data_IF_685515434040
#
_entry.id   IF_685515434040
#
_cell.length_a   1.000
_cell.length_b   1.000
_cell.length_c   1.000
_cell.angle_alpha   90.00
_cell.angle_beta   90.00
_cell.angle_gamma   90.00
#
_symmetry.space_group_name_H-M   'P 1'
#
loop_
_entity.id
_entity.type
_entity.pdbx_description
1 polymer ?
#
# COMPACT_ATOMS: atom_id res chain seq x y z
N UNK A 1 0.95 -17.23 -6.38
CA UNK A 1 0.39 -18.78 -6.33
C UNK A 1 -0.94 -19.42 -5.75
N UNK A 2 -1.72 -19.63 -6.43
CA UNK A 2 -2.70 -20.50 -6.27
C UNK A 2 -2.71 -21.85 -5.39
N UNK A 3 -3.72 -22.54 -4.65
CA UNK A 3 -3.33 -23.41 -3.86
C UNK A 3 -4.46 -24.14 -3.74
N UNK A 4 -4.53 -25.02 -5.04
CA UNK A 4 -6.05 -26.25 -5.45
C UNK A 4 -6.09 -27.36 -4.05
N UNK A 5 -7.40 -27.23 -4.02
CA UNK A 5 -7.62 -28.44 -3.27
C UNK A 5 -7.84 -27.84 -1.65
N UNK A 6 -7.36 -26.36 -1.09
CA UNK A 6 -7.90 -25.86 -0.29
C UNK A 6 -9.36 -26.26 0.13
N UNK A 7 -9.56 -27.32 1.36
CA UNK A 7 -11.30 -27.54 1.85
C UNK A 7 -11.31 -26.68 3.24
N UNK A 8 -10.69 -26.48 3.97
CA UNK A 8 -10.57 -25.96 5.47
C UNK A 8 -9.72 -24.25 6.17
N UNK A 9 -10.34 -23.37 5.82
CA UNK A 9 -9.82 -22.33 6.39
C UNK A 9 -9.94 -21.74 7.89
N UNK A 10 -8.75 -21.58 8.36
CA UNK A 10 -8.92 -20.97 9.85
C UNK A 10 -8.32 -19.55 9.61
N UNK A 11 -10.16 -19.01 9.76
CA UNK A 11 -9.96 -17.46 10.31
C UNK A 11 -9.20 -17.09 11.36
N UNK A 12 -8.28 -16.07 11.63
CA UNK A 12 -7.80 -15.39 13.11
C UNK A 12 -8.59 -14.22 13.08
N UNK A 13 -9.24 -13.74 12.29
CA UNK A 13 -9.69 -12.51 12.20
C UNK A 13 -9.09 -11.10 11.95
N UNK A 14 -7.42 -11.39 12.32
CA UNK A 14 -6.14 -10.57 12.17
C UNK A 14 -5.53 -10.45 10.42
N UNK A 15 -4.78 -9.28 10.30
CA UNK A 15 -3.77 -9.59 9.01
C UNK A 15 -2.39 -8.25 9.74
N UNK A 16 -1.79 -8.90 9.30
CA UNK A 16 -0.15 -7.61 9.77
C UNK A 16 -0.48 -6.86 8.24
N UNK A 17 -1.21 -5.13 8.20
CA UNK A 17 -1.07 -4.19 7.71
C UNK A 17 0.01 -3.47 7.77
N UNK A 18 0.40 -2.82 6.45
CA UNK A 18 1.43 -1.53 6.93
C UNK A 18 0.55 -0.25 6.78
N UNK A 19 1.19 0.25 8.11
CA UNK A 19 0.65 2.04 7.93
C UNK A 19 1.71 2.60 8.79
N UNK A 20 1.36 4.36 8.45
CA UNK A 20 2.11 5.29 8.40
C UNK A 20 1.99 5.91 9.91
N UNK A 21 3.13 5.85 9.82
CA UNK A 21 3.23 6.55 11.58
C UNK A 21 3.91 8.42 11.52
N UNK A 22 2.36 8.86 11.76
CA UNK A 22 2.78 10.38 11.39
C UNK A 22 4.26 11.18 12.07
N UNK A 23 3.84 11.03 12.88
CA UNK A 23 5.19 11.47 13.89
C UNK A 23 6.49 11.13 13.92
N UNK A 24 6.94 9.44 13.38
CA UNK A 24 8.12 9.10 12.90
C UNK A 24 8.74 9.47 11.26
N UNK A 25 7.71 9.18 10.68
CA UNK A 25 7.30 9.56 9.17
C UNK A 25 7.66 7.92 8.67
N UNK A 26 7.74 7.32 9.80
CA UNK A 26 7.96 5.39 9.39
C UNK A 26 6.75 4.87 8.95
N UNK A 27 7.03 3.86 7.87
CA UNK A 27 5.61 2.88 7.49
C UNK A 27 6.23 1.54 8.54
N UNK A 28 5.37 1.48 9.03
CA UNK A 28 5.26 -0.01 10.20
C UNK A 28 4.36 -0.83 10.19
N UNK A 29 4.77 -2.20 10.37
CA UNK A 29 3.58 -3.49 10.33
C UNK A 29 2.65 -3.87 11.47
N UNK A 30 1.79 -3.05 11.21
CA UNK A 30 0.46 -3.24 12.79
C UNK A 30 -0.60 -4.24 12.89
N UNK A 31 -0.69 -5.01 13.50
CA UNK A 31 -1.98 -6.18 13.64
C UNK A 31 -3.02 -5.34 13.41
N UNK A 32 -4.19 -5.65 12.76
CA UNK A 32 -4.95 -5.06 12.77
C UNK A 32 -5.98 -5.79 12.85
N UNK A 33 -7.43 -6.23 12.67
CA UNK A 33 -8.97 -6.48 12.24
C UNK A 33 -8.94 -6.19 10.84
N UNK A 34 -9.67 -7.71 10.28
CA UNK A 34 -9.48 -7.37 9.09
C UNK A 34 -10.81 -7.20 9.00
N UNK A 35 -11.11 -6.52 7.30
CA UNK A 35 -12.42 -5.97 6.77
C UNK A 35 -13.73 -7.42 6.67
N UNK A 36 -14.63 -7.17 6.85
CA UNK A 36 -15.49 -7.97 6.43
C UNK A 36 -15.03 -8.76 4.82
N UNK A 37 -14.94 -7.88 3.92
CA UNK A 37 -14.82 -8.60 2.48
C UNK A 37 -13.61 -8.82 2.75
N UNK A 38 -12.43 -8.83 3.68
CA UNK A 38 -11.21 -9.77 3.47
C UNK A 38 -11.56 -11.06 3.97
N UNK A 39 -12.89 -11.26 5.38
CA UNK A 39 -13.11 -12.43 6.00
C UNK A 39 -14.04 -13.09 4.72
N UNK A 40 -14.95 -12.77 4.05
CA UNK A 40 -15.25 -13.45 2.89
C UNK A 40 -14.48 -13.72 1.99
N UNK A 41 -13.43 -13.15 1.44
CA UNK A 41 -11.68 -13.68 0.34
C UNK A 41 -11.10 -14.58 1.29
N UNK A 42 -11.64 -14.59 2.33
CA UNK A 42 -10.49 -15.94 3.54
C UNK A 42 -10.96 -16.94 3.05
N UNK A 43 -12.87 -17.41 3.23
CA UNK A 43 -14.13 -18.04 3.14
C UNK A 43 -13.33 -18.92 2.25
N UNK A 44 -13.54 -17.77 0.97
CA UNK A 44 -13.62 -18.37 -0.67
C UNK A 44 -12.47 -19.19 -0.89
N UNK A 45 -11.09 -19.39 -0.27
CA UNK A 45 -10.26 -20.01 -0.83
C UNK A 45 -10.81 -21.33 -0.20
N UNK A 46 -11.63 -21.73 0.61
CA UNK A 46 -12.02 -23.20 0.74
C UNK A 46 -12.83 -23.69 0.28
N UNK A 47 -13.90 -22.99 -1.10
CA UNK A 47 -14.95 -23.40 -1.45
C UNK A 47 -14.87 -23.06 -3.46
N UNK A 48 -13.35 -23.42 -3.64
CA UNK A 48 -12.89 -22.63 -4.56
C UNK A 48 -13.32 -24.31 -5.65
N UNK A 49 -13.16 -25.43 -5.51
CA UNK A 49 -13.61 -26.79 -6.12
C UNK A 49 -14.49 -27.54 -5.70
N UNK A 50 -14.54 -27.73 -4.25
CA UNK A 50 -15.82 -28.48 -3.90
C UNK A 50 -16.21 -27.64 -2.47
N UNK A 51 -17.49 -27.78 -1.74
CA UNK A 51 -17.82 -27.60 -0.46
C UNK A 51 -16.59 -27.74 1.27
N UNK A 52 -16.51 -26.86 1.17
CA UNK A 52 -15.29 -26.11 2.02
C UNK A 52 -15.63 -25.83 3.44
N UNK A 53 -14.77 -25.73 4.53
CA UNK A 53 -15.19 -24.85 5.78
C UNK A 53 -14.42 -24.11 6.01
N UNK A 54 -14.76 -22.55 6.44
CA UNK A 54 -14.04 -21.68 7.40
C UNK A 54 -14.59 -21.51 9.33
N UNK A 55 -13.35 -21.78 9.66
CA UNK A 55 -13.52 -21.68 10.99
C UNK A 55 -13.28 -20.37 11.65
N UNK A 56 -13.94 -19.35 12.27
CA UNK A 56 -13.39 -18.22 12.76
C UNK A 56 -13.35 -18.04 14.37
N UNK A 57 -11.66 -17.84 14.05
CA UNK A 57 -11.46 -17.98 15.70
C UNK A 57 -12.81 -16.37 16.40
N UNK A 58 -13.21 -16.08 16.16
CA UNK A 58 -13.55 -14.66 16.58
C UNK A 58 -15.56 -14.98 16.25
N UNK A 59 -15.94 -13.88 17.27
CA UNK A 59 -17.37 -13.79 17.19
C UNK A 59 -18.54 -13.52 15.83
N UNK A 60 -19.90 -13.57 16.11
CA UNK A 60 -20.34 -13.10 15.36
C UNK A 60 -20.32 -11.78 15.38
N UNK A 61 -20.51 -11.23 16.95
CA UNK A 61 -20.68 -9.91 17.91
C UNK A 61 -19.48 -9.10 16.78
N UNK A 62 -17.91 -9.89 16.94
CA UNK A 62 -16.97 -8.73 16.42
C UNK A 62 -17.01 -8.75 15.14
N UNK A 63 -17.24 -10.13 14.53
CA UNK A 63 -17.42 -9.92 12.87
C UNK A 63 -18.14 -9.00 12.41
N UNK A 64 -19.44 -8.53 13.25
CA UNK A 64 -20.24 -7.99 12.69
C UNK A 64 -19.76 -6.03 13.12
N UNK A 65 -19.05 -5.90 13.48
CA UNK A 65 -18.15 -4.94 14.15
C UNK A 65 -17.11 -4.61 13.25
N UNK A 66 -16.87 -5.17 12.49
CA UNK A 66 -15.81 -5.24 11.39
C UNK A 66 -16.27 -4.58 10.47
N UNK A 67 -15.00 -3.41 9.72
CA UNK A 67 -15.44 -2.65 8.66
C UNK A 67 -15.97 -3.41 7.44
N UNK A 68 -16.60 -2.81 6.43
CA UNK A 68 -17.16 -3.59 5.18
C UNK A 68 -15.93 -3.73 4.33
N UNK A 69 -15.13 -3.05 4.15
CA UNK A 69 -14.16 -2.81 3.54
C UNK A 69 -12.78 -2.43 4.23
N UNK A 70 -11.71 -3.13 3.40
CA UNK A 70 -10.48 -2.78 3.77
C UNK A 70 -10.27 -0.83 3.46
N UNK A 71 -9.70 -0.11 4.56
CA UNK A 71 -9.04 1.29 3.81
C UNK A 71 -7.81 1.25 2.56
N UNK A 72 -7.97 1.54 1.74
CA UNK A 72 -7.25 1.70 0.54
C UNK A 72 -5.49 2.34 1.16
N UNK A 73 -4.48 1.88 0.48
CA UNK A 73 -3.27 1.67 0.80
C UNK A 73 -2.58 2.73 0.97
N UNK A 74 -3.22 3.29 -0.15
CA UNK A 74 -2.90 4.83 -0.94
C UNK A 74 -3.26 6.10 0.23
N UNK A 75 -4.07 5.56 1.51
CA UNK A 75 -4.64 6.41 2.52
C UNK A 75 -4.16 6.36 3.28
N UNK A 76 -3.33 5.07 3.71
CA UNK A 76 -2.77 4.42 4.91
C UNK A 76 -1.19 4.70 5.22
N UNK A 77 -0.27 4.29 4.04
CA UNK A 77 1.01 4.36 3.88
C UNK A 77 1.58 5.61 3.01
N UNK A 78 2.71 5.68 3.62
CA UNK A 78 3.71 7.20 2.73
C UNK A 78 3.40 7.05 1.49
N UNK A 79 3.56 8.38 1.17
CA UNK A 79 3.26 8.39 -0.15
C UNK A 79 4.77 9.09 -1.44
N UNK A 80 5.77 9.25 -0.61
CA UNK A 80 7.05 9.17 -0.76
C UNK A 80 7.63 8.39 -2.17
N UNK A 81 7.45 6.98 -1.78
CA UNK A 81 7.59 6.70 -3.22
C UNK A 81 6.78 6.53 -4.66
N UNK A 82 5.58 7.42 -3.98
CA UNK A 82 4.53 7.01 -5.18
C UNK A 82 4.88 8.53 -5.80
N UNK A 83 5.20 9.62 -4.73
CA UNK A 83 5.38 10.84 -5.63
C UNK A 83 6.58 10.80 -6.53
N UNK A 84 7.88 10.43 -5.96
CA UNK A 84 9.35 9.75 -6.74
C UNK A 84 8.92 9.26 -7.95
N UNK A 85 7.91 7.97 -8.20
CA UNK A 85 7.65 7.85 -9.18
C UNK A 85 7.04 8.53 -10.18
N UNK A 86 5.67 9.03 -9.71
CA UNK A 86 5.32 10.49 -10.37
C UNK A 86 6.49 11.37 -10.96
N UNK A 87 6.91 11.42 -10.32
CA UNK A 87 7.87 12.77 -10.61
C UNK A 87 8.51 12.61 -11.74
N UNK A 88 9.27 11.02 -11.79
CA UNK A 88 10.16 10.26 -12.78
C UNK A 88 9.19 9.87 -14.03
N UNK A 89 7.98 10.20 -14.10
CA UNK A 89 7.19 10.31 -15.59
C UNK A 89 6.77 11.71 -16.06
N UNK A 90 7.22 12.75 -14.78
CA UNK A 90 7.04 14.23 -15.68
C UNK A 90 5.48 14.33 -14.99
N UNK A 91 4.86 13.64 -13.85
CA UNK A 91 3.68 14.28 -13.56
C UNK A 91 3.69 14.71 -12.23
N UNK A 92 3.32 16.00 -11.33
CA UNK A 92 2.87 16.25 -10.49
C UNK A 92 1.46 15.96 -9.35
N UNK A 93 2.30 15.08 -8.47
CA UNK A 93 1.52 14.15 -7.51
C UNK A 93 0.09 15.15 -6.83
N UNK A 94 0.39 16.26 -6.65
CA UNK A 94 -0.48 17.22 -6.23
C UNK A 94 -1.54 17.61 -6.95
N UNK A 95 -2.03 17.42 -8.46
CA UNK A 95 -2.54 17.17 -9.51
C UNK A 95 -3.18 16.18 -9.94
N UNK A 96 -2.35 14.71 -9.32
CA UNK A 96 -2.44 13.85 -9.61
C UNK A 96 -4.18 13.24 -9.59
N UNK A 97 -5.12 13.00 -10.34
CA UNK A 97 -6.33 11.66 -9.92
C UNK A 97 -6.12 11.11 -9.48
N UNK A 98 -6.04 10.68 -8.02
CA UNK A 98 -6.20 9.62 -7.69
C UNK A 98 -8.32 8.72 -7.82
N UNK A 99 -8.04 7.87 -7.69
CA UNK A 99 -8.75 6.80 -7.84
C UNK A 99 -9.47 6.90 -6.10
N UNK A 100 -8.85 6.57 -5.53
CA UNK A 100 -9.14 6.76 -3.80
C UNK A 100 -7.92 8.09 -3.49
N UNK A 101 -8.54 9.08 -3.22
CA UNK A 101 -7.30 10.32 -2.93
C UNK A 101 -7.19 10.68 -1.56
N UNK A 102 -5.33 10.39 -1.14
CA UNK A 102 -5.36 10.37 -0.03
C UNK A 102 -5.57 11.67 0.26
N UNK A 103 -5.21 11.91 1.64
CA UNK A 103 -5.10 12.21 2.58
C UNK A 103 -4.41 13.83 2.05
N UNK A 104 -4.72 15.12 2.49
CA UNK A 104 -3.67 16.25 1.92
C UNK A 104 -2.54 16.11 2.60
N UNK A 105 -2.34 16.02 3.94
CA UNK A 105 -1.12 16.21 4.47
C UNK A 105 0.46 15.07 4.61
N UNK A 106 -0.79 14.01 3.85
CA UNK A 106 0.30 12.91 3.30
C UNK A 106 0.81 13.33 1.96
N UNK A 107 0.30 13.82 1.29
CA UNK A 107 1.01 14.66 0.21
C UNK A 107 2.34 15.09 0.05
N UNK A 108 1.73 16.55 1.23
CA UNK A 108 2.29 17.36 1.47
C UNK A 108 3.65 16.69 2.38
N UNK A 109 3.53 15.77 3.44
CA UNK A 109 4.86 14.94 3.92
C UNK A 109 5.70 14.63 2.91
N UNK A 110 5.07 13.76 1.91
CA UNK A 110 5.72 12.86 0.78
C UNK A 110 6.42 13.95 -0.24
N UNK A 111 6.07 15.53 -0.28
CA UNK A 111 7.03 16.49 -1.18
C UNK A 111 8.08 16.50 -0.30
N UNK A 112 7.46 17.09 1.25
CA UNK A 112 9.01 17.52 1.94
C UNK A 112 9.59 16.72 2.01
N UNK A 113 9.69 15.10 2.22
CA UNK A 113 10.22 14.60 2.11
C UNK A 113 11.27 14.26 0.96
N UNK A 114 10.99 14.18 -0.01
CA UNK A 114 11.88 14.35 -1.29
C UNK A 114 12.54 15.55 -1.43
N UNK A 115 11.84 16.89 -1.63
CA UNK A 115 12.93 18.02 -0.69
C UNK A 115 14.07 17.85 0.35
N UNK A 116 13.95 17.38 1.15
CA UNK A 116 14.66 16.73 2.25
C UNK A 116 16.19 15.91 1.82
N UNK A 117 15.36 14.85 0.80
CA UNK A 117 16.43 14.06 0.27
C UNK A 117 17.24 14.77 -0.97
N UNK A 118 16.73 15.88 -1.25
CA UNK A 118 17.53 16.56 -2.39
C UNK A 118 17.37 15.73 -4.25
N UNK A 119 15.98 15.13 -3.82
CA UNK A 119 15.14 14.33 -5.12
C UNK A 119 14.85 15.80 -5.97
N UNK A 120 14.18 16.70 -5.42
CA UNK A 120 13.62 17.80 -5.79
C UNK A 120 14.87 18.93 -5.67
N UNK A 121 15.14 20.18 -6.38
CA UNK A 121 15.83 21.44 -6.06
C UNK A 121 15.10 22.48 -6.46
N UNK A 122 14.82 23.22 -5.85
CA UNK A 122 13.40 23.91 -5.89
C UNK A 122 11.71 24.42 -5.36
N UNK A 123 10.99 25.58 -5.63
CA UNK A 123 10.05 25.30 -5.13
C UNK A 123 9.12 24.06 -5.95
N UNK A 124 8.08 23.37 -5.23
CA UNK A 124 7.77 22.44 -5.79
C UNK A 124 5.97 23.52 -6.38
N UNK A 125 5.52 23.41 -7.50
CA UNK A 125 6.26 22.35 -8.70
C UNK A 125 7.07 23.04 -9.80
N UNK A 126 8.35 23.71 -9.58
CA UNK A 126 8.85 23.90 -10.98
C UNK A 126 9.98 23.60 -10.91
N UNK A 127 11.04 23.56 -12.25
CA UNK A 127 11.95 23.14 -12.39
C UNK A 127 12.65 21.97 -12.23
N UNK A 128 12.33 20.71 -12.86
CA UNK A 128 12.88 19.14 -13.07
C UNK A 128 14.14 19.39 -13.52
N UNK A 129 15.31 19.58 -12.71
CA UNK A 129 16.70 19.05 -12.81
C UNK A 129 16.86 17.47 -11.89
N UNK A 130 16.33 16.18 -12.83
CA UNK A 130 16.66 15.18 -12.42
C UNK A 130 18.16 14.98 -12.11
N UNK A 131 18.78 15.36 -10.78
CA UNK A 131 19.80 15.12 -10.69
C UNK A 131 19.73 13.99 -9.86
N UNK A 132 20.68 12.89 -9.98
CA UNK A 132 21.29 11.73 -8.63
C UNK A 132 21.09 10.98 -8.63
N UNK A 133 18.87 10.10 -8.42
CA UNK A 133 18.87 9.47 -8.06
C UNK A 133 18.70 7.89 -8.95
N UNK A 134 18.59 8.23 -10.15
CA UNK A 134 18.92 7.25 -11.17
C UNK A 134 19.96 6.66 -11.65
N UNK A 135 21.14 7.92 -11.53
CA UNK A 135 22.67 7.02 -12.18
C UNK A 135 23.02 5.81 -11.38
N UNK A 136 22.25 5.35 -10.41
CA UNK A 136 23.32 4.36 -10.32
C UNK A 136 22.33 2.59 -9.25
N UNK A 137 21.73 2.70 -10.38
CA UNK A 137 20.31 1.56 -9.93
C UNK A 137 19.63 1.19 -11.81
N UNK A 138 19.89 1.42 -13.00
CA UNK A 138 19.62 0.60 -13.88
C UNK A 138 21.23 -0.13 -14.54
N UNK A 139 21.05 -1.15 -13.94
CA UNK A 139 22.49 -2.00 -14.74
C UNK A 139 21.68 -2.37 -15.83
N UNK A 140 22.36 -1.75 -17.23
CA UNK A 140 21.96 -2.36 -18.56
C UNK A 140 22.42 -3.87 -18.85
N UNK A 141 21.60 -4.44 -18.99
CA UNK A 141 21.57 -6.18 -19.09
C UNK A 141 22.32 -6.06 -20.76
N UNK A 142 22.53 -5.17 -21.39
CA UNK A 142 22.75 -5.07 -23.12
C UNK A 142 24.38 -4.59 -23.25
N UNK A 143 24.75 -4.80 -22.20
CA UNK A 143 27.01 -4.81 -22.50
C UNK A 143 27.26 -6.07 -21.99
N UNK A 144 27.25 -6.20 -22.04
CA UNK A 144 28.06 -8.03 -22.16
C UNK A 144 27.76 -8.56 -23.61
N UNK A 145 29.12 -7.74 -24.92
CA UNK A 145 29.26 -8.82 -25.98
C UNK A 145 30.55 -9.31 -25.47
#
# INVERSE_FOLDING_TARGET
MYAVGIRHVIDTGVVKARTHHPTTGLDVLRVEKVSKAQAWQRTGRAGREAAGKCYRIYTKEEFERMKEMPVPEIQRCSLAGVALQLLAIGVDITSFDFMDKPPKEAVDVAVTCLEKLGAVKGEWPSNFHFKQIFHTFIYDTRRNS
#
